data_IF_773841215186
#
_entry.id   IF_773841215186
#
_cell.length_a   1.000
_cell.length_b   1.000
_cell.length_c   1.000
_cell.angle_alpha   90.00
_cell.angle_beta   90.00
_cell.angle_gamma   90.00
#
_symmetry.space_group_name_H-M   'P 1'
#
loop_
_entity.id
_entity.type
_entity.pdbx_description
1 polymer ?
#
# COMPACT_ATOMS: atom_id res chain seq x y z
N UNK A 1 -1.50 6.87 -1.84
CA UNK A 1 -0.29 7.30 -0.85
C UNK A 1 0.69 8.91 -1.08
N UNK A 2 1.35 8.97 -0.36
CA UNK A 2 1.89 10.72 -0.71
C UNK A 2 3.47 10.23 0.43
N UNK A 3 4.66 10.80 -0.26
CA UNK A 3 5.94 10.79 0.71
C UNK A 3 6.42 11.82 0.21
N UNK A 4 7.49 12.52 1.26
CA UNK A 4 8.53 13.50 0.80
C UNK A 4 9.74 13.49 0.63
N UNK A 5 10.52 14.37 -0.90
CA UNK A 5 11.64 13.75 -0.99
C UNK A 5 12.20 14.75 0.01
N UNK A 6 13.95 14.83 -0.01
CA UNK A 6 14.95 15.47 0.71
C UNK A 6 14.98 17.06 0.51
N UNK A 7 14.13 17.61 -1.02
CA UNK A 7 14.06 18.78 -1.36
C UNK A 7 12.57 19.73 -0.85
N UNK A 8 12.19 18.79 0.30
CA UNK A 8 10.32 18.84 0.51
C UNK A 8 9.60 18.82 -0.63
N UNK A 9 9.70 18.39 -2.07
CA UNK A 9 9.21 17.97 -2.56
C UNK A 9 7.77 16.61 -2.20
N UNK A 10 6.35 16.95 -2.50
CA UNK A 10 5.44 16.01 -1.87
C UNK A 10 5.33 15.40 -2.89
N UNK A 11 5.24 14.45 -3.35
CA UNK A 11 5.08 13.29 -4.22
C UNK A 11 3.65 12.58 -4.02
N UNK A 12 3.13 12.20 -4.75
CA UNK A 12 1.29 11.61 -4.05
C UNK A 12 0.93 10.95 -5.55
N UNK A 13 0.38 9.99 -5.58
CA UNK A 13 -0.20 8.43 -6.25
C UNK A 13 -1.44 9.04 -6.39
N UNK A 14 -2.65 9.26 -7.35
CA UNK A 14 -3.69 9.88 -7.94
C UNK A 14 -4.41 8.45 -8.98
N UNK A 15 -5.01 7.86 -7.99
CA UNK A 15 -6.00 6.74 -8.79
C UNK A 15 -6.57 7.44 -10.30
N UNK A 16 -6.24 7.15 -11.56
CA UNK A 16 -6.86 7.21 -12.73
C UNK A 16 -5.99 8.31 -12.97
N UNK A 17 -5.05 9.35 -12.28
CA UNK A 17 -4.50 10.48 -13.01
C UNK A 17 -2.42 9.60 -13.02
N UNK A 18 -2.22 8.74 -12.21
CA UNK A 18 -0.58 8.81 -11.95
C UNK A 18 0.45 9.25 -11.04
N UNK A 19 1.18 9.54 -11.27
CA UNK A 19 2.60 9.97 -9.81
C UNK A 19 2.44 11.44 -10.42
N UNK A 20 1.89 12.24 -9.39
CA UNK A 20 2.44 13.36 -8.93
C UNK A 20 3.74 14.46 -8.12
N UNK A 21 4.14 15.54 -8.38
CA UNK A 21 4.76 16.08 -7.60
C UNK A 21 4.15 17.50 -7.74
N UNK A 22 4.54 17.81 -6.08
CA UNK A 22 4.27 19.28 -5.41
C UNK A 22 5.45 19.37 -4.67
N UNK A 23 5.74 20.99 -5.57
CA UNK A 23 7.33 21.62 -4.97
C UNK A 23 6.45 22.55 -3.58
N UNK A 24 7.99 22.78 -2.71
CA UNK A 24 7.51 23.86 -1.79
C UNK A 24 6.53 25.03 -2.04
N UNK A 25 6.81 26.05 -3.15
CA UNK A 25 6.08 26.52 -3.38
C UNK A 25 4.60 26.41 -4.10
N UNK A 26 4.28 25.42 -3.85
CA UNK A 26 2.73 24.72 -4.52
C UNK A 26 2.51 24.59 -5.59
N UNK A 27 3.51 24.71 -6.74
CA UNK A 27 3.19 23.94 -7.96
C UNK A 27 3.09 23.24 -8.33
N UNK A 28 1.99 22.33 -8.85
CA UNK A 28 1.85 21.09 -8.73
C UNK A 28 2.31 20.52 -10.73
N UNK A 29 3.00 18.98 -10.40
CA UNK A 29 3.83 18.67 -11.93
C UNK A 29 3.32 17.59 -11.85
N UNK A 30 2.86 17.10 -13.10
CA UNK A 30 2.95 15.63 -13.52
C UNK A 30 3.98 14.64 -14.11
N UNK A 31 4.40 13.82 -12.74
CA UNK A 31 5.64 12.98 -13.11
C UNK A 31 5.47 12.10 -14.01
N UNK A 32 4.54 11.26 -13.68
CA UNK A 32 3.93 10.03 -14.99
C UNK A 32 2.50 9.98 -14.72
N UNK A 33 1.95 8.94 -15.83
CA UNK A 33 0.63 8.53 -16.04
C UNK A 33 0.68 7.29 -16.82
N UNK A 34 2.27 6.76 -17.44
CA UNK A 34 2.62 5.78 -18.06
C UNK A 34 3.87 5.09 -17.55
N UNK A 35 3.68 3.53 -17.86
CA UNK A 35 4.72 2.89 -17.71
C UNK A 35 5.51 2.09 -19.01
N UNK A 36 6.10 1.46 -19.07
CA UNK A 36 6.47 0.09 -20.17
C UNK A 36 5.51 -0.46 -20.02
N UNK A 37 5.03 -1.09 -21.24
CA UNK A 37 3.80 -2.06 -21.82
C UNK A 37 4.55 -3.47 -21.53
N UNK A 38 3.84 -3.90 -21.08
CA UNK A 38 3.99 -5.70 -20.94
C UNK A 38 4.06 -6.23 -22.51
N UNK A 39 4.83 -6.83 -22.70
CA UNK A 39 5.42 -7.51 -23.74
C UNK A 39 4.61 -9.02 -24.07
N UNK A 40 3.47 -9.37 -23.40
CA UNK A 40 2.59 -10.84 -23.28
C UNK A 40 1.63 -10.33 -22.39
N UNK A 41 1.13 -9.17 -22.93
CA UNK A 41 -0.13 -8.14 -22.54
C UNK A 41 -1.29 -8.21 -23.92
N UNK A 42 -1.98 -8.92 -24.07
CA UNK A 42 -2.82 -8.26 -25.41
C UNK A 42 -3.17 -7.02 -25.36
N UNK A 43 -3.98 -6.26 -24.61
CA UNK A 43 -3.92 -5.03 -24.46
C UNK A 43 -2.87 -4.36 -23.86
N UNK A 44 -2.81 -2.89 -24.22
CA UNK A 44 -2.46 -1.84 -24.03
C UNK A 44 -2.30 -1.72 -22.69
N UNK A 45 -1.27 -1.65 -21.63
CA UNK A 45 -1.23 -1.79 -20.25
C UNK A 45 -0.05 -0.76 -19.74
N UNK A 46 0.78 0.39 -20.72
CA UNK A 46 1.09 1.18 -20.37
C UNK A 46 0.78 2.61 -19.30
N UNK A 47 -0.93 2.65 -19.41
CA UNK A 47 -1.42 3.84 -18.84
C UNK A 47 -1.84 3.38 -17.08
N UNK A 48 -1.33 4.25 -16.31
CA UNK A 48 -1.49 4.07 -15.04
C UNK A 48 -3.31 4.59 -14.47
N UNK A 49 -3.56 3.23 -14.54
CA UNK A 49 -5.37 3.14 -13.77
C UNK A 49 -5.27 3.59 -12.08
N UNK A 50 -4.47 2.72 -11.58
CA UNK A 50 -4.89 2.77 -10.17
C UNK A 50 -3.47 2.67 -9.31
N UNK A 51 -2.86 4.14 -9.90
CA UNK A 51 -1.70 4.28 -8.71
C UNK A 51 -2.02 4.42 -7.16
N UNK A 52 -1.87 3.77 -6.30
CA UNK A 52 -2.23 3.84 -4.62
C UNK A 52 -0.98 4.23 -3.79
N UNK A 53 -0.34 3.28 -3.59
CA UNK A 53 0.83 3.97 -2.31
C UNK A 53 2.35 4.14 -3.51
N UNK A 54 2.94 4.62 -2.65
CA UNK A 54 4.22 5.15 -3.02
C UNK A 54 5.52 5.33 -1.66
N UNK A 55 6.66 4.93 -1.96
CA UNK A 55 7.73 5.58 -0.86
C UNK A 55 9.34 6.03 -1.93
N UNK A 56 10.09 6.52 -0.90
CA UNK A 56 11.13 7.34 -1.77
C UNK A 56 12.35 6.51 -1.39
N UNK A 57 13.45 5.61 -2.03
CA UNK A 57 14.64 5.32 -1.68
C UNK A 57 15.40 6.17 -1.57
N UNK A 58 16.73 6.10 -0.97
CA UNK A 58 17.88 7.24 -0.61
C UNK A 58 18.63 7.59 -1.98
N UNK A 59 18.49 7.02 -2.78
CA UNK A 59 19.03 7.30 -4.38
C UNK A 59 17.95 8.41 -4.53
N UNK A 60 16.97 8.27 -4.47
CA UNK A 60 15.24 9.17 -5.13
C UNK A 60 14.56 8.22 -5.93
N UNK A 61 15.41 7.33 -6.07
CA UNK A 61 14.20 6.54 -6.91
C UNK A 61 13.05 6.03 -6.19
N UNK A 62 11.68 6.52 -7.12
CA UNK A 62 10.37 6.16 -6.45
C UNK A 62 9.57 5.02 -6.72
N UNK A 63 9.46 4.02 -5.64
CA UNK A 63 8.39 2.72 -5.76
C UNK A 63 7.18 2.99 -5.57
N UNK A 64 6.45 2.91 -6.35
CA UNK A 64 4.76 3.04 -6.59
C UNK A 64 4.04 1.74 -6.63
N UNK A 65 2.67 1.36 -6.00
CA UNK A 65 1.80 -0.14 -6.27
C UNK A 65 1.20 0.83 -7.42
N UNK A 66 0.58 0.12 -8.30
CA UNK A 66 -0.11 0.32 -8.97
C UNK A 66 -1.58 -1.09 -8.79
N UNK A 67 -2.31 -0.85 -8.09
CA UNK A 67 -3.47 -1.86 -7.97
C UNK A 67 -4.16 -2.91 -9.00
N UNK A 68 -4.56 -2.39 -9.95
CA UNK A 68 -5.21 -3.22 -10.97
C UNK A 68 -4.99 -2.41 -12.37
N UNK A 69 -4.53 -2.32 -13.58
CA UNK A 69 -3.90 -2.22 -14.91
C UNK A 69 -5.62 -3.10 -15.68
N UNK A 70 -6.13 -3.27 -15.10
CA UNK A 70 -7.42 -3.59 -15.49
C UNK A 70 -8.70 -2.76 -15.50
N UNK A 71 -9.04 -2.40 -14.30
CA UNK A 71 -10.14 -1.67 -13.25
C UNK A 71 -9.92 -0.46 -13.16
N UNK A 72 -10.93 0.73 -13.56
CA UNK A 72 -10.85 2.31 -13.36
C UNK A 72 -10.91 2.36 -11.63
N UNK A 73 -10.78 3.93 -10.76
CA UNK A 73 -10.80 3.80 -9.51
C UNK A 73 -12.43 3.07 -8.88
N UNK A 74 -13.04 3.33 -9.69
CA UNK A 74 -14.46 3.12 -9.27
C UNK A 74 -15.18 1.83 -9.30
N UNK A 75 -14.65 0.84 -10.32
CA UNK A 75 -14.39 -0.50 -10.22
C UNK A 75 -13.53 -1.71 -9.80
N UNK A 76 -12.74 -0.95 -8.68
CA UNK A 76 -11.68 -1.74 -7.88
C UNK A 76 -12.38 -3.04 -6.98
N UNK A 77 -13.74 -2.82 -6.57
CA UNK A 77 -14.30 -4.05 -5.95
C UNK A 77 -14.11 -5.60 -6.68
N UNK A 78 -14.61 -4.73 -8.25
CA UNK A 78 -14.48 -6.18 -8.97
C UNK A 78 -12.60 -6.66 -9.20
N UNK A 79 -12.32 -6.19 -9.27
CA UNK A 79 -10.73 -6.66 -9.32
C UNK A 79 -10.39 -7.50 -8.40
N UNK A 80 -10.80 -6.80 -6.25
CA UNK A 80 -11.06 -7.61 -5.45
C UNK A 80 -12.02 -8.92 -5.42
N UNK A 81 -13.14 -8.90 -6.20
CA UNK A 81 -14.06 -10.15 -6.26
C UNK A 81 -13.41 -11.00 -7.05
N UNK A 82 -12.27 -10.84 -8.16
CA UNK A 82 -11.79 -11.33 -9.27
C UNK A 82 -10.57 -12.44 -8.38
N UNK A 83 -9.50 -11.27 -7.51
CA UNK A 83 -8.38 -11.86 -7.34
C UNK A 83 -7.54 -12.30 -8.15
N UNK A 84 -7.04 -11.63 -9.02
CA UNK A 84 -6.68 -11.97 -9.93
C UNK A 84 -5.14 -11.01 -9.96
N UNK A 85 -3.97 -11.64 -10.15
CA UNK A 85 -2.65 -10.54 -10.73
C UNK A 85 -2.90 -10.16 -11.71
N UNK A 86 -3.61 -8.82 -11.12
CA UNK A 86 -3.85 -7.44 -12.49
C UNK A 86 -3.20 -6.33 -12.28
N UNK A 87 -2.50 -6.52 -10.70
CA UNK A 87 -1.67 -5.07 -9.95
C UNK A 87 0.16 -5.05 -10.83
N UNK A 88 0.57 -4.50 -10.22
CA UNK A 88 2.06 -4.18 -10.62
C UNK A 88 2.62 -2.97 -9.53
N UNK A 89 4.04 -3.60 -9.28
CA UNK A 89 4.93 -2.61 -8.77
C UNK A 89 5.80 -1.54 -9.74
N UNK A 90 5.88 -0.66 -9.63
CA UNK A 90 6.38 0.35 -10.74
C UNK A 90 7.89 1.38 -10.05
N UNK A 91 9.09 1.59 -10.39
CA UNK A 91 9.33 2.24 -10.17
C UNK A 91 10.03 3.42 -11.17
N UNK A 92 9.52 4.72 -10.49
CA UNK A 92 10.17 6.14 -11.30
C UNK A 92 11.72 6.48 -10.98
N UNK A 93 12.35 6.84 -11.95
CA UNK A 93 13.82 7.04 -11.58
C UNK A 93 14.33 8.71 -12.30
N UNK A 94 14.15 9.51 -11.29
CA UNK A 94 14.20 11.25 -11.55
C UNK A 94 15.27 11.61 -12.27
N UNK A 95 16.52 10.59 -11.86
CA UNK A 95 18.33 11.17 -12.49
C UNK A 95 17.73 10.99 -13.93
N UNK A 96 16.77 10.19 -14.73
CA UNK A 96 16.74 9.73 -15.75
C UNK A 96 15.25 10.13 -16.59
N UNK A 97 14.48 10.13 -15.78
CA UNK A 97 13.04 10.41 -16.29
C UNK A 97 12.33 9.55 -16.57
N UNK A 98 12.86 8.22 -16.15
CA UNK A 98 11.92 7.44 -16.81
C UNK A 98 11.13 6.08 -15.15
N UNK A 99 10.29 5.87 -16.53
CA UNK A 99 9.20 5.08 -15.72
C UNK A 99 9.20 3.76 -16.10
N UNK A 100 9.49 2.57 -15.38
CA UNK A 100 9.48 1.30 -15.37
C UNK A 100 8.76 0.44 -14.36
N UNK A 101 8.17 -0.84 -14.29
CA UNK A 101 7.19 -1.64 -14.47
C UNK A 101 8.84 -3.00 -13.72
N UNK A 102 8.76 -3.11 -12.37
CA UNK A 102 9.41 -4.19 -11.74
C UNK A 102 8.64 -5.37 -11.34
N UNK A 103 7.74 -5.21 -10.99
CA UNK A 103 6.95 -6.53 -10.71
C UNK A 103 5.47 -6.28 -11.24
N UNK A 104 5.22 -7.73 -11.71
CA UNK A 104 3.72 -7.99 -12.06
C UNK A 104 2.95 -9.04 -11.58
N UNK A 105 1.62 -9.44 -11.95
CA UNK A 105 1.06 -10.33 -11.59
C UNK A 105 0.80 -10.60 -9.86
N UNK A 106 0.67 -9.24 -9.66
CA UNK A 106 0.24 -9.24 -8.23
C UNK A 106 -0.76 -8.94 -7.75
N UNK A 107 -1.69 -9.47 -6.29
CA UNK A 107 -3.47 -9.22 -6.23
C UNK A 107 -3.28 -7.64 -5.64
N UNK A 108 -3.73 -6.52 -6.02
CA UNK A 108 -4.11 -5.63 -5.93
C UNK A 108 -3.11 -5.20 -4.58
N UNK A 109 -2.08 -5.09 -4.90
CA UNK A 109 -0.72 -4.33 -4.73
C UNK A 109 -0.89 -2.79 -3.89
N UNK A 110 -0.58 -2.72 -2.69
CA UNK A 110 -1.06 -1.43 -2.03
C UNK A 110 -0.28 -0.85 -1.69
N UNK A 111 -0.31 -1.03 -0.31
CA UNK A 111 0.85 -0.04 0.74
C UNK A 111 2.30 -0.16 0.38
N UNK A 112 3.48 0.19 0.16
CA UNK A 112 4.77 0.39 -0.29
C UNK A 112 5.70 0.97 1.01
N UNK A 113 6.64 0.30 1.64
CA UNK A 113 7.63 0.24 2.50
C UNK A 113 9.11 0.64 2.20
N UNK A 114 10.02 1.11 1.88
CA UNK A 114 11.31 1.24 2.02
C UNK A 114 11.74 0.39 3.05
N UNK A 115 12.19 -0.76 3.16
CA UNK A 115 12.84 -1.37 4.27
C UNK A 115 13.94 -0.66 4.88
N UNK A 116 14.29 -1.03 6.64
CA UNK A 116 15.65 -0.78 7.10
C UNK A 116 16.98 -0.55 6.47
N UNK A 117 16.67 -1.30 5.57
CA UNK A 117 17.79 -2.41 5.08
C UNK A 117 18.41 -1.05 3.88
N UNK A 118 17.65 -0.22 3.24
CA UNK A 118 17.88 0.47 2.23
C UNK A 118 17.99 -0.21 1.02
N UNK A 119 17.30 -1.32 0.37
CA UNK A 119 17.75 -2.25 -0.58
C UNK A 119 16.61 -2.47 -1.09
N UNK A 120 15.66 -2.97 -0.12
CA UNK A 120 14.27 -3.68 -0.62
C UNK A 120 13.07 -2.81 -0.37
N UNK A 121 11.76 -3.15 -0.43
CA UNK A 121 10.45 -3.11 -0.50
C UNK A 121 10.06 -3.87 0.31
N UNK A 122 9.08 -3.27 1.06
CA UNK A 122 7.66 -4.03 1.79
C UNK A 122 7.17 -3.36 1.21
N UNK A 123 5.81 -4.38 0.14
CA UNK A 123 4.94 -4.20 -0.33
C UNK A 123 3.17 -5.18 0.52
N UNK A 124 2.00 -4.65 0.44
CA UNK A 124 1.08 -5.31 0.82
C UNK A 124 0.09 -5.70 -0.82
N UNK A 125 0.19 -7.17 -0.17
CA UNK A 125 -1.35 -7.63 -1.48
C UNK A 125 -2.05 -7.81 -0.98
N UNK A 126 -3.43 -6.33 -0.70
CA UNK A 126 -4.11 -7.02 -0.14
C UNK A 126 -5.34 -7.93 -0.77
N UNK A 127 -5.67 -8.26 -1.43
CA UNK A 127 -6.81 -9.57 -2.06
C UNK A 127 -5.84 -10.83 -2.24
N UNK A 128 -4.21 -10.91 -1.74
CA UNK A 128 -3.14 -11.46 -1.49
C UNK A 128 -3.06 -12.38 0.08
N UNK A 129 -4.16 -11.31 0.58
CA UNK A 129 -4.12 -11.08 2.58
C UNK A 129 -2.07 -11.76 2.75
N UNK A 130 -1.24 -11.18 2.32
CA UNK A 130 0.17 -10.87 2.37
C UNK A 130 0.93 -9.92 2.34
N UNK A 131 2.24 -9.53 3.27
CA UNK A 131 3.17 -9.16 2.82
C UNK A 131 4.31 -9.86 2.66
N UNK A 132 5.00 -9.04 1.45
CA UNK A 132 6.09 -9.68 0.32
C UNK A 132 7.18 -8.31 0.22
N UNK A 133 8.27 -8.94 0.21
CA UNK A 133 9.50 -7.87 0.06
C UNK A 133 10.12 -7.68 -1.62
N UNK A 134 10.60 -7.04 -2.00
CA UNK A 134 10.99 -6.87 -3.23
C UNK A 134 12.46 -6.26 -3.17
N UNK A 135 13.66 -7.06 -3.56
CA UNK A 135 14.90 -6.38 -3.04
C UNK A 135 15.39 -5.86 -5.04
N UNK A 136 15.50 -4.76 -4.88
CA UNK A 136 16.07 -3.87 -5.61
C UNK A 136 17.21 -3.08 -5.85
N UNK A 137 18.18 -3.62 -4.68
CA UNK A 137 19.09 -3.50 -4.91
C UNK A 137 19.67 -4.70 -3.75
N UNK A 138 21.65 -4.65 -4.14
CA UNK A 138 22.66 -5.36 -3.58
C UNK A 138 22.19 -7.00 -3.60
N UNK A 139 22.94 -7.84 -3.06
CA UNK A 139 23.01 -9.09 -3.54
C UNK A 139 21.97 -10.53 -3.92
N UNK A 140 20.58 -9.70 -3.83
CA UNK A 140 19.72 -10.19 -3.93
C UNK A 140 18.47 -9.29 -4.68
N UNK A 141 19.00 -8.76 -5.46
CA UNK A 141 18.45 -7.39 -6.60
C UNK A 141 17.71 -8.61 -6.94
N UNK A 142 16.12 -8.22 -7.63
CA UNK A 142 14.98 -8.78 -8.62
C UNK A 142 14.28 -9.97 -7.82
N UNK A 143 15.22 -10.67 -6.30
CA UNK A 143 14.30 -11.85 -5.74
C UNK A 143 13.06 -11.30 -4.97
N UNK A 144 11.83 -11.85 -4.90
CA UNK A 144 10.62 -11.26 -3.94
C UNK A 144 10.77 -12.85 -3.36
N UNK A 145 10.86 -12.15 -1.79
CA UNK A 145 10.30 -12.84 -0.59
C UNK A 145 9.15 -13.06 -0.14
N UNK A 146 8.41 -13.78 0.53
CA UNK A 146 6.91 -13.51 1.29
C UNK A 146 7.56 -13.26 2.87
N UNK A 147 6.95 -12.26 2.89
CA UNK A 147 7.51 -11.81 4.92
C UNK A 147 6.44 -11.99 5.65
N UNK A 148 5.12 -11.98 5.46
CA UNK A 148 3.73 -12.48 6.10
C UNK A 148 2.89 -13.48 5.47
N UNK A 149 2.09 -14.22 5.36
CA UNK A 149 1.02 -15.28 4.78
C UNK A 149 -0.19 -15.18 5.33
N UNK A 150 -1.12 -15.49 4.68
CA UNK A 150 -2.54 -15.86 5.39
C UNK A 150 -3.29 -14.94 6.45
N UNK A 151 -2.92 -13.52 6.09
CA UNK A 151 -3.23 -12.24 6.83
C UNK A 151 -4.76 -12.85 7.23
N UNK A 152 -5.31 -12.38 9.17
CA UNK A 152 -6.19 -12.12 8.91
C UNK A 152 -7.64 -11.32 8.18
N UNK A 153 -7.00 -10.33 7.84
CA UNK A 153 -7.28 -9.01 7.17
C UNK A 153 -6.54 -9.03 6.11
N UNK A 154 -6.94 -7.58 5.76
CA UNK A 154 -6.85 -7.03 4.34
C UNK A 154 -5.58 -6.20 4.16
N UNK A 155 -4.60 -6.43 4.01
CA UNK A 155 -3.58 -5.60 4.31
C UNK A 155 -3.49 -4.26 3.27
N UNK A 156 -2.91 -3.24 4.15
CA UNK A 156 -3.68 -1.86 3.16
C UNK A 156 -2.18 -1.61 3.47
N UNK A 157 -1.68 0.10 3.70
CA UNK A 157 -0.20 0.68 3.69
C UNK A 157 0.17 -0.01 4.77
N UNK A 158 1.66 0.50 4.62
CA UNK A 158 3.03 -0.40 5.56
C UNK A 158 4.17 0.85 5.63
N UNK A 159 4.39 1.49 6.93
CA UNK A 159 4.77 2.36 7.33
C UNK A 159 6.11 2.28 8.27
N UNK A 160 7.52 2.89 8.35
CA UNK A 160 8.42 2.66 9.23
C UNK A 160 7.95 3.28 10.61
N UNK A 161 8.47 2.20 11.72
CA UNK A 161 8.13 2.49 13.42
C UNK A 161 9.72 3.15 13.82
N UNK A 162 9.01 3.84 15.06
CA UNK A 162 10.47 4.36 15.27
C UNK A 162 11.48 3.35 15.69
N UNK A 163 11.32 2.01 16.11
CA UNK A 163 12.07 0.89 16.50
C UNK A 163 12.76 0.54 15.60
N UNK A 164 12.62 0.84 14.24
CA UNK A 164 13.01 -0.07 12.90
C UNK A 164 11.88 -0.80 12.40
N UNK A 165 10.97 -1.41 13.13
CA UNK A 165 9.96 -2.34 12.78
C UNK A 165 9.24 -1.67 12.01
N UNK A 166 7.70 -2.03 11.51
CA UNK A 166 7.22 -1.64 10.52
C UNK A 166 5.57 -1.58 11.20
N UNK A 167 4.92 -0.75 11.07
CA UNK A 167 2.98 -0.70 11.23
C UNK A 167 2.20 -1.10 10.06
N UNK A 168 1.68 -1.50 9.80
CA UNK A 168 0.82 -2.03 8.94
C UNK A 168 -0.95 -2.17 9.42
N UNK A 169 -1.67 -1.41 8.21
CA UNK A 169 -3.17 -1.03 8.52
C UNK A 169 -3.59 -2.18 7.85
N UNK A 170 -4.80 -2.79 8.66
CA UNK A 170 -5.52 -3.93 8.05
C UNK A 170 -6.93 -3.41 7.76
N UNK A 171 -7.62 -3.23 6.46
CA UNK A 171 -8.64 -2.05 6.14
C UNK A 171 -10.02 -3.15 6.20
N UNK A 172 -9.69 -4.29 6.63
CA UNK A 172 -10.51 -5.01 7.21
C UNK A 172 -10.60 -6.37 7.29
N UNK A 173 -11.49 -7.17 8.13
CA UNK A 173 -11.13 -9.00 8.16
C UNK A 173 -11.25 -9.30 7.38
N UNK A 174 -10.77 -10.64 7.01
CA UNK A 174 -11.33 -11.83 6.04
C UNK A 174 -12.67 -11.90 6.02
N UNK A 175 -13.27 -11.82 5.12
CA UNK A 175 -14.65 -12.41 5.11
C UNK A 175 -14.54 -13.87 4.62
N UNK A 176 -15.14 -15.13 5.17
CA UNK A 176 -15.47 -16.31 4.56
C UNK A 176 -16.05 -16.36 3.09
N UNK A 177 -17.46 -15.30 3.08
CA UNK A 177 -17.93 -15.09 1.48
C UNK A 177 -17.15 -15.09 0.49
N UNK A 178 -16.19 -14.07 0.87
CA UNK A 178 -14.87 -13.57 -0.19
C UNK A 178 -13.62 -14.82 -0.71
N UNK A 179 -13.42 -15.49 0.17
CA UNK A 179 -12.73 -16.73 0.29
C UNK A 179 -13.45 -17.92 -0.38
N UNK A 180 -14.92 -18.17 0.06
CA UNK A 180 -15.77 -18.87 -0.79
C UNK A 180 -15.90 -18.36 -2.21
N UNK A 181 -16.57 -17.15 -2.74
CA UNK A 181 -16.37 -16.83 -4.21
C UNK A 181 -14.67 -16.73 -4.82
N UNK A 182 -13.68 -16.73 -4.19
CA UNK A 182 -12.27 -16.79 -4.71
C UNK A 182 -11.80 -18.33 -5.08
N UNK A 183 -12.66 -19.13 -4.02
CA UNK A 183 -12.75 -20.43 -4.56
C UNK A 183 -13.34 -21.42 -5.45
N UNK A 184 -14.89 -20.45 -5.80
CA UNK A 184 -15.56 -21.41 -6.23
C UNK A 184 -16.23 -20.04 -7.62
N UNK A 185 -15.47 -20.42 -8.82
CA UNK A 185 -15.93 -19.00 -9.50
C UNK A 185 -17.37 -19.12 -9.95
N UNK A 186 -17.80 -20.45 -9.75
CA UNK A 186 -19.32 -20.67 -10.57
C UNK A 186 -20.51 -19.47 -9.20
N UNK A 187 -19.64 -19.54 -8.10
CA UNK A 187 -20.79 -19.32 -6.78
C UNK A 187 -20.63 -17.30 -7.12
N UNK A 188 -19.25 -16.85 -7.41
CA UNK A 188 -18.54 -15.75 -7.18
C UNK A 188 -18.96 -14.93 -8.52
N UNK A 189 -19.63 -15.50 -9.81
CA UNK A 189 -20.30 -15.25 -10.66
C UNK A 189 -21.71 -14.84 -10.74
N UNK A 190 -22.55 -15.87 -9.51
CA UNK A 190 -23.91 -15.78 -9.41
C UNK A 190 -23.79 -14.36 -8.30
N UNK A 191 -23.28 -14.46 -7.31
CA UNK A 191 -22.93 -12.92 -6.34
C UNK A 191 -22.75 -11.96 -7.64
N UNK A 192 -21.80 -11.73 -7.99
CA UNK A 192 -22.02 -10.74 -8.56
C UNK A 192 -22.79 -9.94 -9.75
N UNK A 193 -23.63 -11.00 -10.02
CA UNK A 193 -24.92 -10.79 -10.93
C UNK A 193 -26.02 -10.65 -9.47
N UNK A 194 -25.95 -10.99 -8.56
CA UNK A 194 -27.20 -10.87 -7.80
C UNK A 194 -27.12 -9.91 -6.82
N UNK A 195 -26.46 -9.61 -6.32
CA UNK A 195 -25.96 -8.25 -5.17
C UNK A 195 -24.62 -7.52 -5.82
N UNK A 196 -24.70 -6.12 -5.63
CA UNK A 196 -23.90 -5.15 -6.08
C UNK A 196 -22.65 -5.34 -4.77
N UNK A 197 -21.46 -5.23 -5.96
CA UNK A 197 -20.35 -5.60 -5.47
C UNK A 197 -19.68 -5.43 -4.06
N UNK A 198 -19.80 -4.18 -4.20
CA UNK A 198 -19.46 -2.96 -2.92
C UNK A 198 -20.11 -3.54 -1.61
N UNK A 199 -21.53 -4.14 -1.61
CA UNK A 199 -22.13 -4.37 -0.48
C UNK A 199 -21.82 -5.46 0.01
N UNK A 200 -21.12 -6.78 -1.09
CA UNK A 200 -20.96 -7.73 -0.15
C UNK A 200 -19.40 -8.37 -0.33
N UNK A 201 -19.04 -7.30 -0.62
CA UNK A 201 -17.12 -7.34 -0.46
C UNK A 201 -16.62 -6.87 0.84
N UNK A 202 -17.34 -5.88 0.90
CA UNK A 202 -17.51 -5.26 2.68
C UNK A 202 -18.48 -5.63 3.87
N UNK A 203 -19.29 -6.97 3.81
CA UNK A 203 -19.90 -7.14 4.80
C UNK A 203 -19.69 -7.15 6.13
N UNK A 204 -18.79 -6.76 6.58
CA UNK A 204 -18.06 -6.87 7.77
C UNK A 204 -17.15 -6.01 8.37
N UNK A 205 -16.96 -4.98 7.66
CA UNK A 205 -15.73 -4.27 7.53
C UNK A 205 -15.56 -2.93 8.27
N UNK A 206 -16.39 -3.15 9.60
CA UNK A 206 -16.68 -1.86 10.43
C UNK A 206 -15.67 -2.10 11.81
N UNK A 207 -14.57 -2.80 11.52
CA UNK A 207 -13.45 -3.17 12.41
C UNK A 207 -11.91 -2.34 12.19
N UNK A 208 -11.36 -1.88 12.81
CA UNK A 208 -10.20 -1.17 13.03
C UNK A 208 -9.24 -1.82 13.23
N UNK A 209 -7.89 -2.11 12.42
CA UNK A 209 -6.96 -3.13 13.03
C UNK A 209 -5.63 -2.35 12.45
N UNK A 210 -5.23 -2.47 13.11
CA UNK A 210 -3.34 -1.76 13.11
C UNK A 210 -2.50 -2.82 13.98
N UNK A 211 -1.21 -3.59 12.58
CA UNK A 211 -0.30 -4.07 13.88
C UNK A 211 0.83 -3.85 13.94
N UNK A 212 1.94 -4.01 14.30
CA UNK A 212 3.37 -3.68 14.31
C UNK A 212 4.26 -4.93 14.36
N UNK A 213 4.72 -5.32 13.12
CA UNK A 213 5.70 -6.77 12.54
C UNK A 213 7.44 -6.00 12.63
N UNK A 214 8.17 -6.63 12.81
CA UNK A 214 9.38 -6.95 12.49
C UNK A 214 9.87 -7.16 10.90
N UNK A 215 10.39 -7.51 10.77
CA UNK A 215 11.29 -8.04 9.41
C UNK A 215 11.51 -9.26 9.08
N UNK A 216 11.14 -9.93 10.05
CA UNK A 216 10.90 -11.63 10.01
C UNK A 216 9.15 -11.63 9.89
N UNK A 217 8.50 -10.81 9.64
CA UNK A 217 7.16 -10.95 9.58
C UNK A 217 6.35 -11.69 10.89
N UNK A 218 7.58 -11.72 12.30
CA UNK A 218 6.54 -12.15 13.42
C UNK A 218 5.96 -10.35 13.96
N UNK A 219 4.38 -10.82 14.42
CA UNK A 219 3.23 -9.57 14.83
C UNK A 219 3.85 -9.27 16.26
N UNK A 220 4.52 -8.14 16.53
CA UNK A 220 4.54 -7.86 18.12
C UNK A 220 3.65 -7.42 18.60
N UNK A 221 2.74 -6.40 17.98
CA UNK A 221 1.85 -5.44 18.69
C UNK A 221 0.66 -5.62 17.59
N UNK A 222 -0.69 -5.47 18.39
CA UNK A 222 -1.79 -5.39 17.53
C UNK A 222 -2.66 -4.40 18.24
N UNK A 223 -3.53 -3.38 17.58
CA UNK A 223 -4.65 -2.45 18.22
C UNK A 223 -6.02 -2.58 17.61
N UNK A 224 -6.69 -3.22 17.93
CA UNK A 224 -8.11 -3.32 17.86
C UNK A 224 -8.91 -2.11 18.02
N UNK A 225 -10.16 -2.01 16.83
CA UNK A 225 -11.58 -1.25 17.70
C UNK A 225 -12.64 -2.39 16.72
N UNK A 226 -12.60 -3.90 17.46
CA UNK A 226 -13.51 -4.91 16.77
C UNK A 226 -15.04 -4.37 16.66
N UNK A 227 -15.48 -3.07 16.89
CA UNK A 227 -16.49 -2.79 16.66
C UNK A 227 -16.66 -1.74 15.42
N UNK A 228 -15.73 -0.88 15.59
CA UNK A 228 -15.12 -0.28 14.60
C UNK A 228 -16.14 1.30 15.01
N UNK A 229 -16.24 1.76 16.96
CA UNK A 229 -17.12 2.83 17.15
C UNK A 229 -15.87 4.05 17.12
N UNK A 230 -14.92 3.85 16.82
CA UNK A 230 -13.50 4.86 17.46
C UNK A 230 -13.19 4.86 16.12
N UNK A 231 -12.76 4.06 15.31
CA UNK A 231 -11.56 4.36 13.73
C UNK A 231 -11.44 3.36 13.24
N UNK A 232 -13.15 2.71 12.48
CA UNK A 232 -12.80 1.96 11.29
C UNK A 232 -12.00 1.75 10.26
N UNK A 233 -12.02 0.85 9.46
CA UNK A 233 -11.72 0.68 8.11
C UNK A 233 -10.46 1.70 8.39
N UNK A 234 -9.56 1.16 8.86
CA UNK A 234 -8.18 2.16 8.95
C UNK A 234 -7.45 1.49 7.62
N UNK A 235 -7.16 2.14 6.92
CA UNK A 235 -6.19 2.06 5.46
C UNK A 235 -4.41 2.47 5.71
N UNK A 236 -4.33 4.08 6.46
CA UNK A 236 -3.22 3.96 6.79
C UNK A 236 -2.59 4.49 8.21
N UNK A 237 -1.20 4.49 8.97
CA UNK A 237 -1.02 4.90 9.61
C UNK A 237 -0.04 5.54 9.69
N UNK A 238 0.54 6.36 10.48
CA UNK A 238 1.69 7.45 10.95
C UNK A 238 2.49 7.40 11.84
N UNK A 239 3.23 6.85 12.52
CA UNK A 239 4.12 7.11 13.78
C UNK A 239 4.88 8.63 13.75
N UNK A 240 4.34 9.38 14.91
CA UNK A 240 5.00 10.62 14.70
C UNK A 240 4.91 11.23 16.08
N UNK A 241 6.42 11.63 16.97
CA UNK A 241 6.64 11.98 18.28
C UNK A 241 5.69 11.22 19.10
N UNK A 242 5.65 9.83 19.33
CA UNK A 242 5.06 9.60 20.09
C UNK A 242 3.80 8.92 20.28
N UNK A 243 3.14 9.36 18.99
CA UNK A 243 1.94 8.80 18.89
C UNK A 243 1.87 8.30 17.74
N UNK A 244 0.73 7.18 16.93
CA UNK A 244 0.22 6.90 15.97
C UNK A 244 -0.96 7.49 15.40
N UNK A 245 -0.87 8.05 14.20
CA UNK A 245 -1.76 8.89 13.68
C UNK A 245 -2.62 7.79 12.83
N UNK A 246 -3.49 7.72 12.45
CA UNK A 246 -4.72 6.81 11.94
C UNK A 246 -5.40 7.46 10.91
N UNK A 247 -5.47 7.30 9.38
CA UNK A 247 -6.20 7.34 8.73
C UNK A 247 -7.28 6.45 7.97
N UNK A 248 -8.37 6.52 8.05
CA UNK A 248 -9.16 5.57 6.74
C UNK A 248 -10.19 6.27 5.86
N UNK A 249 -10.87 5.34 5.21
CA UNK A 249 -11.29 5.18 3.70
C UNK A 249 -13.20 5.92 4.40
N UNK A 250 -13.78 6.07 5.08
CA UNK A 250 -14.73 6.07 5.41
C UNK A 250 -14.73 6.78 7.29
N UNK A 251 -13.98 7.33 7.25
CA UNK A 251 -13.35 8.30 8.14
C UNK A 251 -14.09 9.24 8.00
N UNK A 252 -14.70 10.50 8.24
CA UNK A 252 -14.45 12.05 8.46
C UNK A 252 -13.65 12.36 9.77
N UNK A 253 -12.49 12.22 10.05
CA UNK A 253 -11.39 12.68 10.91
C UNK A 253 -10.12 11.66 11.24
N UNK A 254 -9.10 12.29 11.40
CA UNK A 254 -8.01 11.87 12.07
C UNK A 254 -8.16 11.06 12.99
N UNK A 255 -7.70 9.42 12.95
CA UNK A 255 -7.74 9.23 14.73
C UNK A 255 -5.81 9.40 15.18
N UNK A 256 -5.98 9.64 16.49
CA UNK A 256 -4.79 9.84 17.04
C UNK A 256 -4.87 8.85 18.20
N UNK A 257 -3.61 7.80 18.34
CA UNK A 257 -3.37 7.08 19.57
C UNK A 257 -1.68 7.31 20.40
N UNK A 258 -1.75 7.35 21.51
CA UNK A 258 -0.54 7.55 22.29
C UNK A 258 0.01 6.33 22.61
N UNK A 259 1.45 5.96 21.65
CA UNK A 259 2.28 4.87 21.98
C UNK A 259 2.73 4.78 23.53
N UNK A 260 3.14 3.55 24.21
CA UNK A 260 4.30 3.59 25.00
C UNK A 260 5.14 3.11 24.56
N UNK A 261 6.32 3.67 25.16
CA UNK A 261 8.29 3.61 25.26
C UNK A 261 8.17 3.95 23.86
N UNK A 262 7.04 4.66 22.79
CA UNK A 262 7.41 5.47 21.68
C UNK A 262 9.12 7.01 21.07
N UNK A 263 9.08 7.16 20.70
CA UNK A 263 10.16 7.81 20.64
C UNK A 263 9.28 9.35 20.41
N UNK A 264 9.47 9.98 21.40
CA UNK A 264 9.08 11.41 21.56
C UNK A 264 9.33 12.37 20.13
N UNK A 265 10.64 12.16 19.65
CA UNK A 265 11.09 12.74 19.07
C UNK A 265 11.31 12.61 17.22
N UNK A 266 10.89 11.51 17.26
CA UNK A 266 10.46 10.64 15.88
C UNK A 266 9.83 11.48 14.77
N UNK A 267 10.38 11.72 13.99
CA UNK A 267 9.91 12.03 12.81
C UNK A 267 10.43 11.39 11.50
N UNK A 268 9.22 10.59 10.74
CA UNK A 268 9.77 9.74 9.73
C UNK A 268 11.69 10.07 9.06
N UNK A 269 10.41 11.18 8.18
CA UNK A 269 11.12 12.05 7.16
C UNK A 269 12.83 12.73 8.07
N UNK A 270 12.75 13.43 9.15
CA UNK A 270 14.18 14.01 9.59
C UNK A 270 14.58 12.54 9.89
N UNK A 271 14.41 11.50 10.52
CA UNK A 271 15.45 10.33 10.32
C UNK A 271 15.66 9.76 9.00
N UNK A 272 15.36 9.87 8.15
CA UNK A 272 14.94 9.40 6.75
C UNK A 272 16.15 10.53 6.13
N UNK A 273 16.24 11.67 5.61
CA UNK A 273 16.87 12.62 5.16
C UNK A 273 17.75 13.24 6.09
N UNK A 274 18.19 12.75 7.39
CA UNK A 274 19.00 13.43 8.36
C UNK A 274 19.25 15.28 8.51
N UNK A 275 17.66 15.36 8.81
CA UNK A 275 17.23 16.70 8.72
C UNK A 275 17.39 17.10 10.70
N UNK A 276 17.53 16.33 11.59
CA UNK A 276 17.19 16.48 12.95
C UNK A 276 19.02 15.19 13.44
N UNK A 277 19.80 15.36 12.55
CA UNK A 277 21.70 14.85 13.54
C UNK A 277 22.25 16.38 13.98
#
# INVERSE_FOLDING_TARGET
GMAFDRADNLYVCIGGMGLYRITPDRKVEKVTDETNRSLYSVNDDSRLRLADDLDIADDGRIFFSEATVRYEMHEWPVDGLEARGNGRIICYNPATGTTHTVLRGLKFPNGICIASDGQSILFAETFGCSIKRYWFDGPKTGKVETVMDNLPGYPDNINLASDGNYWLAMVGMRSPALDLAWRMPGFRKRMGKRVPIDEWLFPNINTGCVIKFNERGEVLESFWDLQGVNHPMITSMREHRGYLYLGGISNNRIGRYKLDGADPNFIQYDRRWGKNQ
#
